data_IF_053808786224
#
_entry.id   IF_053808786224
#
_cell.length_a   1.000
_cell.length_b   1.000
_cell.length_c   1.000
_cell.angle_alpha   90.00
_cell.angle_beta   90.00
_cell.angle_gamma   90.00
#
_symmetry.space_group_name_H-M   'P 1'
#
loop_
_entity.id
_entity.type
_entity.pdbx_description
1 polymer ?
#
# COMPACT_ATOMS: atom_id res chain seq x y z
N UNK A 1 3.39 3.47 43.22
CA UNK A 1 2.50 2.13 43.15
C UNK A 1 1.19 1.59 43.24
N UNK A 2 0.40 2.16 41.89
CA UNK A 2 -1.32 2.58 42.05
C UNK A 2 -1.35 1.26 41.27
N UNK A 3 -2.86 0.57 41.86
CA UNK A 3 -3.09 -1.09 41.54
C UNK A 3 -4.43 -0.79 40.59
N UNK A 4 -4.22 -2.21 39.79
CA UNK A 4 -5.21 -2.89 39.37
C UNK A 4 -6.20 -2.16 37.67
N UNK A 5 -7.09 -3.31 38.05
CA UNK A 5 -7.58 -3.75 36.53
C UNK A 5 -8.79 -3.55 35.86
N UNK A 6 -8.93 -2.68 35.48
CA UNK A 6 -10.40 -1.84 35.03
C UNK A 6 -10.71 -1.30 33.54
N UNK A 7 -8.98 -1.46 33.05
CA UNK A 7 -9.29 -1.01 31.33
C UNK A 7 -9.82 -1.86 30.25
N UNK A 8 -10.56 -3.24 30.43
CA UNK A 8 -11.41 -3.89 29.94
C UNK A 8 -12.94 -4.50 30.61
N UNK A 9 -13.40 -4.00 31.44
CA UNK A 9 -14.62 -4.34 31.40
C UNK A 9 -15.71 -2.83 31.00
N UNK A 10 -15.24 -1.89 31.30
CA UNK A 10 -16.11 -0.29 30.87
C UNK A 10 -15.52 0.19 29.88
N UNK A 11 -15.55 -0.24 28.32
CA UNK A 11 -15.40 0.32 27.48
C UNK A 11 -16.90 0.23 27.31
N UNK A 12 -17.82 1.43 27.19
CA UNK A 12 -19.46 1.50 26.68
C UNK A 12 -19.11 0.90 25.53
N UNK A 13 -20.14 -0.09 25.14
CA UNK A 13 -20.56 -0.60 23.29
C UNK A 13 -20.45 0.72 22.50
N UNK A 14 -20.34 2.43 22.97
CA UNK A 14 -20.09 3.58 22.76
C UNK A 14 -18.51 3.62 21.45
N UNK A 15 -17.49 2.90 22.42
CA UNK A 15 -16.16 3.20 21.83
C UNK A 15 -16.02 1.87 20.79
N UNK A 16 -16.85 1.28 20.85
CA UNK A 16 -16.65 0.38 19.28
C UNK A 16 -17.47 0.83 18.00
N UNK A 17 -17.50 2.34 18.13
CA UNK A 17 -17.59 3.16 17.08
C UNK A 17 -16.15 3.38 15.96
N UNK A 18 -15.92 2.26 15.51
CA UNK A 18 -15.79 1.56 14.10
C UNK A 18 -14.50 3.32 13.68
N UNK A 19 -13.14 2.43 13.25
CA UNK A 19 -12.75 2.66 12.11
C UNK A 19 -13.49 2.24 11.01
N UNK A 20 -14.21 3.19 10.14
CA UNK A 20 -15.46 2.83 9.30
C UNK A 20 -15.04 2.65 7.86
N UNK A 21 -14.69 1.26 7.89
CA UNK A 21 -14.03 0.65 6.57
C UNK A 21 -15.17 0.29 5.78
N UNK A 22 -15.30 0.86 4.49
CA UNK A 22 -16.39 0.24 3.29
C UNK A 22 -16.62 -1.65 3.22
N UNK A 23 -17.57 -1.79 3.43
CA UNK A 23 -18.13 -3.48 3.40
C UNK A 23 -17.55 -3.99 1.95
N UNK A 24 -17.42 -3.22 1.00
CA UNK A 24 -17.54 -2.93 -0.67
C UNK A 24 -15.86 -2.51 -0.78
N UNK A 25 -15.22 -3.83 -1.49
CA UNK A 25 -14.30 -2.57 -2.26
C UNK A 25 -14.11 -1.30 -3.39
N UNK A 26 -13.24 -0.40 -2.85
CA UNK A 26 -13.13 0.51 -3.50
C UNK A 26 -12.05 0.23 -4.45
N UNK A 27 -12.32 1.39 -5.66
CA UNK A 27 -11.85 1.89 -6.69
C UNK A 27 -11.25 3.44 -6.80
N UNK A 28 -10.02 3.76 -7.05
CA UNK A 28 -9.74 5.08 -7.23
C UNK A 28 -8.67 5.38 -8.60
N UNK A 29 -9.20 6.57 -9.17
CA UNK A 29 -8.25 6.78 -10.25
C UNK A 29 -7.35 8.08 -9.95
N UNK A 30 -6.36 7.65 -9.95
CA UNK A 30 -4.90 8.49 -9.63
C UNK A 30 -3.98 8.76 -10.67
N UNK A 31 -3.37 10.14 -10.34
CA UNK A 31 -2.01 10.12 -11.52
C UNK A 31 -1.15 8.98 -10.77
N UNK A 32 0.24 8.60 -11.88
CA UNK A 32 1.31 9.00 -11.17
C UNK A 32 2.47 10.23 -11.15
N UNK A 33 3.06 10.45 -10.22
CA UNK A 33 3.41 11.87 -10.54
C UNK A 33 4.97 11.65 -10.29
N UNK A 34 5.61 12.78 -10.82
CA UNK A 34 7.34 12.33 -10.95
C UNK A 34 7.88 12.56 -9.53
N UNK A 35 9.00 12.52 -9.48
CA UNK A 35 9.94 12.41 -8.84
C UNK A 35 10.48 13.32 -8.12
N UNK A 36 10.16 14.45 -8.61
CA UNK A 36 10.42 15.95 -8.19
C UNK A 36 9.10 16.15 -7.25
N UNK A 37 7.94 15.92 -7.84
CA UNK A 37 6.77 15.84 -6.92
C UNK A 37 7.18 15.46 -6.09
N UNK A 38 7.02 14.09 -5.65
CA UNK A 38 7.36 13.50 -4.71
C UNK A 38 7.93 13.78 -3.76
N UNK A 39 8.92 13.98 -3.91
CA UNK A 39 9.97 14.66 -3.37
C UNK A 39 10.04 15.81 -2.28
N UNK A 40 9.13 16.68 -3.12
CA UNK A 40 8.47 18.14 -3.04
C UNK A 40 7.30 18.07 -1.40
N UNK A 41 6.62 17.06 -1.77
CA UNK A 41 5.72 16.69 -0.63
C UNK A 41 6.15 15.72 0.12
N UNK A 42 7.45 14.77 0.50
CA UNK A 42 7.65 14.45 1.31
C UNK A 42 9.49 14.20 1.25
N UNK A 43 10.10 15.70 1.64
CA UNK A 43 11.57 15.75 1.29
C UNK A 43 12.13 14.89 2.19
N UNK A 44 13.29 14.67 1.71
CA UNK A 44 14.36 13.55 2.31
C UNK A 44 13.52 11.52 2.44
N UNK A 45 12.25 11.58 1.95
CA UNK A 45 11.59 10.75 2.71
C UNK A 45 11.57 9.29 1.58
N UNK A 46 11.77 10.01 0.45
CA UNK A 46 11.33 9.26 -1.10
C UNK A 46 12.38 8.97 -1.39
N UNK A 47 12.72 7.19 -1.69
CA UNK A 47 14.05 6.57 -2.40
C UNK A 47 13.31 6.28 -3.77
N UNK A 48 14.57 5.67 -4.61
CA UNK A 48 14.13 5.44 -6.32
C UNK A 48 13.13 4.00 -5.54
N UNK A 49 13.32 3.46 -4.79
CA UNK A 49 12.35 2.29 -4.50
C UNK A 49 10.92 2.76 -4.47
N UNK A 50 10.37 4.04 -4.47
CA UNK A 50 9.07 4.51 -4.57
C UNK A 50 8.30 5.16 -5.41
N UNK A 51 7.17 5.19 -5.20
CA UNK A 51 6.75 6.63 -6.61
C UNK A 51 5.78 6.89 -6.20
N UNK A 52 4.69 7.89 -6.12
CA UNK A 52 3.88 8.57 -5.68
C UNK A 52 2.48 8.71 -6.64
N UNK A 53 1.05 8.33 -6.18
CA UNK A 53 0.02 8.13 -6.91
C UNK A 53 -0.71 9.12 -6.06
N UNK A 54 -1.32 10.11 -7.13
CA UNK A 54 -2.54 11.20 -6.61
C UNK A 54 -3.21 11.65 -7.62
N UNK A 55 -4.05 12.67 -6.83
CA UNK A 55 -4.78 14.22 -7.19
C UNK A 55 -3.67 15.04 -7.19
N UNK A 56 -3.58 16.17 -7.29
CA UNK A 56 -2.51 17.04 -6.82
C UNK A 56 -4.10 18.34 -5.90
N UNK A 57 -4.77 18.22 -6.40
CA UNK A 57 -5.81 18.85 -5.18
C UNK A 57 -6.44 17.66 -4.14
N UNK A 58 -5.98 16.69 -4.41
CA UNK A 58 -6.13 15.93 -3.03
C UNK A 58 -7.70 14.81 -3.53
N UNK A 59 -8.59 14.50 -2.58
CA UNK A 59 -9.69 13.98 -2.53
C UNK A 59 -9.55 12.31 -3.03
N UNK A 60 -8.98 11.62 -3.97
CA UNK A 60 -8.63 10.27 -3.43
C UNK A 60 -7.51 9.52 -3.36
N UNK A 61 -7.24 8.58 -2.71
CA UNK A 61 -6.22 8.30 -2.81
C UNK A 61 -6.53 6.86 -1.96
N UNK A 62 -5.29 6.04 -1.49
CA UNK A 62 -5.41 4.79 -0.92
C UNK A 62 -5.12 5.48 0.98
N UNK A 63 -5.94 4.32 1.65
CA UNK A 63 -6.11 4.60 3.12
C UNK A 63 -5.56 3.82 4.21
N UNK A 64 -5.67 3.71 5.14
CA UNK A 64 -5.20 2.89 6.45
C UNK A 64 -6.18 1.61 5.52
N UNK A 65 -5.71 0.41 5.64
CA UNK A 65 -6.45 -0.83 5.46
C UNK A 65 -6.06 -1.55 3.75
N UNK A 66 -5.21 -0.55 3.07
CA UNK A 66 -5.60 -0.38 2.01
C UNK A 66 -4.00 -1.14 1.60
N UNK A 67 -3.09 -1.35 2.67
CA UNK A 67 -1.42 -1.21 2.61
C UNK A 67 -1.63 -3.03 2.05
N UNK A 68 -0.19 -2.95 0.98
CA UNK A 68 -0.27 -4.38 0.14
C UNK A 68 -1.06 -4.37 -1.13
N UNK A 69 -2.42 -3.32 -1.19
CA UNK A 69 -3.12 -3.26 -2.64
C UNK A 69 -1.92 -2.83 -3.44
N UNK A 70 -2.98 -2.79 -5.04
CA UNK A 70 -2.56 -2.86 -6.41
C UNK A 70 -2.36 -1.15 -6.47
N UNK A 71 -1.62 -0.66 -6.76
CA UNK A 71 -1.55 0.19 -8.07
C UNK A 71 -1.78 -0.35 -9.30
N UNK A 72 -2.62 -0.06 -10.38
CA UNK A 72 -2.88 -0.83 -11.55
C UNK A 72 -2.76 0.45 -12.59
N UNK A 73 -1.88 0.18 -13.91
CA UNK A 73 -1.70 1.15 -14.93
C UNK A 73 -2.26 0.14 -16.13
N UNK A 74 -3.34 0.02 -16.98
CA UNK A 74 -3.88 -0.49 -18.45
C UNK A 74 -3.86 -1.91 -17.87
N UNK A 75 -4.35 -2.70 -16.88
CA UNK A 75 -3.97 -4.26 -16.65
C UNK A 75 -2.31 -4.36 -16.38
N UNK A 76 -1.83 -3.51 -15.55
CA UNK A 76 -0.55 -3.94 -15.09
C UNK A 76 -0.14 -3.40 -13.55
N UNK A 77 0.31 -3.96 -12.91
CA UNK A 77 0.68 -3.76 -11.78
C UNK A 77 1.87 -2.40 -11.56
N UNK A 78 1.92 -1.49 -11.02
CA UNK A 78 3.01 -0.28 -11.22
C UNK A 78 3.50 -0.35 -9.89
N UNK A 79 2.73 -0.16 -9.00
CA UNK A 79 3.02 -0.07 -7.65
C UNK A 79 2.16 -1.22 -6.53
N UNK A 80 2.71 -1.17 -5.09
CA UNK A 80 2.31 -1.71 -4.12
C UNK A 80 1.81 -0.48 -3.29
N UNK A 81 0.60 -0.41 -2.33
CA UNK A 81 0.20 0.12 -1.55
C UNK A 81 1.42 -0.01 -0.54
N UNK A 82 1.88 1.17 0.17
CA UNK A 82 2.77 1.35 1.29
C UNK A 82 2.87 2.29 2.10
N UNK A 83 2.55 3.68 2.32
CA UNK A 83 2.86 4.69 3.39
C UNK A 83 1.78 6.29 2.70
N UNK A 84 1.56 6.82 3.56
CA UNK A 84 0.88 8.32 3.26
C UNK A 84 1.50 8.87 4.72
N UNK A 85 0.45 9.98 4.49
CA UNK A 85 0.01 11.15 5.83
C UNK A 85 -1.11 10.20 6.30
N UNK A 86 -1.20 10.31 7.75
CA UNK A 86 -2.03 9.95 8.64
C UNK A 86 -3.39 9.95 8.11
N UNK A 87 -3.80 11.59 7.64
CA UNK A 87 -4.99 11.78 6.78
C UNK A 87 -5.08 11.70 5.31
N UNK A 88 -5.31 10.53 4.92
CA UNK A 88 -5.39 10.39 3.38
C UNK A 88 -5.97 11.24 2.55
N UNK A 89 -5.87 11.35 0.83
CA UNK A 89 -6.37 13.00 -0.07
C UNK A 89 -6.17 13.79 0.58
N UNK A 90 -5.24 14.08 0.85
CA UNK A 90 -4.65 15.78 1.68
C UNK A 90 -4.16 16.22 0.23
N UNK A 91 -4.82 17.42 0.30
CA UNK A 91 -4.12 17.85 -1.13
C UNK A 91 -2.40 18.13 -0.76
N UNK A 92 -1.72 18.15 -1.75
CA UNK A 92 -0.56 18.11 -2.12
C UNK A 92 0.29 16.65 -1.22
N UNK A 93 -0.37 16.13 -0.95
CA UNK A 93 0.27 14.11 0.29
C UNK A 93 -0.05 13.33 -1.06
N UNK A 94 0.28 12.93 -1.64
CA UNK A 94 -0.34 11.88 -2.54
C UNK A 94 0.34 10.10 -1.98
N UNK A 95 -0.66 9.10 -2.18
CA UNK A 95 -0.67 8.19 -1.51
C UNK A 95 1.35 7.56 -2.47
N UNK A 96 1.94 6.76 -1.14
CA UNK A 96 3.29 6.55 -1.40
C UNK A 96 3.53 4.99 -1.88
N UNK A 97 3.55 4.21 -3.07
CA UNK A 97 3.93 3.07 -3.30
C UNK A 97 5.35 2.63 -3.61
N UNK A 98 5.49 1.51 -3.33
CA UNK A 98 6.56 0.33 -3.88
C UNK A 98 6.65 0.51 -5.19
N UNK A 99 7.76 0.91 -5.89
CA UNK A 99 8.11 0.94 -7.12
C UNK A 99 8.00 -0.70 -8.08
N UNK A 100 7.02 -0.83 -8.21
CA UNK A 100 6.93 -2.51 -8.84
C UNK A 100 8.48 -2.85 -9.86
N UNK A 101 8.48 -1.65 -11.00
CA UNK A 101 9.24 -1.73 -11.87
C UNK A 101 11.04 -1.62 -11.09
N UNK A 102 11.21 -1.25 -10.27
CA UNK A 102 12.49 -1.43 -9.68
C UNK A 102 12.74 -2.94 -9.24
N UNK A 103 11.60 -3.97 -8.93
CA UNK A 103 11.81 -5.24 -8.27
C UNK A 103 11.22 -6.43 -9.02
N UNK A 104 11.13 -5.91 -10.66
CA UNK A 104 11.13 -7.02 -12.03
C UNK A 104 12.12 -8.00 -11.49
N UNK A 105 13.42 -7.43 -11.70
CA UNK A 105 14.42 -9.14 -11.56
C UNK A 105 14.11 -9.97 -10.46
N UNK A 106 13.77 -9.55 -9.10
CA UNK A 106 14.20 -10.35 -8.52
C UNK A 106 12.67 -10.91 -8.16
N UNK A 107 11.34 -10.76 -8.75
CA UNK A 107 10.26 -11.21 -8.73
C UNK A 107 9.97 -12.28 -10.00
N UNK A 108 11.01 -11.91 -11.01
CA UNK A 108 11.21 -12.92 -11.77
C UNK A 108 12.15 -14.12 -11.60
N UNK A 109 13.04 -13.82 -11.02
CA UNK A 109 13.99 -15.20 -10.07
C UNK A 109 12.96 -15.98 -9.35
N UNK A 110 12.31 -15.21 -8.35
CA UNK A 110 11.07 -16.22 -7.60
C UNK A 110 10.03 -16.81 -7.96
N UNK A 111 9.48 -16.65 -9.40
CA UNK A 111 8.74 -17.33 -10.45
C UNK A 111 9.20 -18.18 -10.71
N UNK A 112 10.46 -17.99 -11.51
CA UNK A 112 11.01 -18.92 -11.89
C UNK A 112 11.71 -20.00 -11.46
N UNK A 113 11.97 -19.70 -10.30
CA UNK A 113 12.71 -20.78 -9.26
C UNK A 113 11.44 -21.72 -8.79
N UNK A 114 10.31 -21.19 -8.23
CA UNK A 114 9.03 -21.92 -7.73
C UNK A 114 8.80 -22.84 -9.01
N UNK A 115 8.48 -22.38 -10.29
CA UNK A 115 8.38 -23.24 -11.47
C UNK A 115 8.83 -24.53 -11.60
N UNK A 116 10.01 -24.31 -11.26
CA UNK A 116 11.53 -25.32 -11.43
C UNK A 116 11.14 -26.49 -10.79
N UNK A 117 10.82 -26.13 -9.08
CA UNK A 117 10.88 -26.74 -8.49
C UNK A 117 9.40 -27.74 -8.22
N UNK A 118 8.69 -26.98 -8.90
CA UNK A 118 6.92 -27.85 -9.47
C UNK A 118 7.13 -28.62 -10.63
N UNK A 119 8.47 -28.63 -11.25
CA UNK A 119 8.60 -29.13 -12.75
C UNK A 119 9.34 -30.77 -12.77
N UNK A 120 9.79 -30.89 -11.17
CA UNK A 120 10.49 -31.89 -10.33
C UNK A 120 9.75 -33.18 -10.13
N UNK A 121 9.02 -33.47 -10.71
CA UNK A 121 7.97 -34.71 -10.70
C UNK A 121 7.09 -35.33 -11.52
N UNK A 122 8.46 -35.49 -12.66
CA UNK A 122 8.73 -36.43 -14.01
C UNK A 122 9.48 -37.60 -14.10
N UNK A 123 9.00 -38.71 -13.39
CA UNK A 123 9.76 -40.16 -13.18
C UNK A 123 10.93 -40.10 -14.01
N UNK A 124 12.11 -41.00 -13.42
CA UNK A 124 12.81 -41.41 -14.02
C UNK A 124 12.06 -42.99 -14.18
N UNK A 125 12.41 -43.48 -15.08
CA UNK A 125 11.83 -45.06 -15.68
C UNK A 125 12.02 -45.18 -16.95
#
# INVERSE_FOLDING_TARGET
MLLWPLFWQDMPLLLLQLSQYPDILQCGMVNIMSKEECDQAYPGAITDNMLCAGLKEGGVDSCQGDSGGPLECNGKLQGIVSWGMEVCAKKGKPGVYTNVCKYIPWIQKIITHLASLQGGGGSQG
#
